data_IF_695916768129
#
_entry.id   IF_695916768129
#
_cell.length_a   1.000
_cell.length_b   1.000
_cell.length_c   1.000
_cell.angle_alpha   90.00
_cell.angle_beta   90.00
_cell.angle_gamma   90.00
#
_symmetry.space_group_name_H-M   'P 1'
#
loop_
_entity.id
_entity.type
_entity.pdbx_description
1 polymer ?
#
# COMPACT_ATOMS: atom_id res chain seq x y z
N UNK A 1 -21.08 22.89 12.32
CA UNK A 1 -21.71 21.50 11.44
C UNK A 1 -21.82 21.43 9.78
N UNK A 2 -20.85 20.40 9.10
CA UNK A 2 -21.34 20.56 8.01
C UNK A 2 -22.81 20.12 7.14
N UNK A 3 -23.51 20.75 6.41
CA UNK A 3 -24.95 20.62 5.58
C UNK A 3 -25.10 19.35 5.14
N UNK A 4 -23.77 18.55 5.14
CA UNK A 4 -23.74 17.04 4.62
C UNK A 4 -23.49 15.66 5.77
N UNK A 5 -22.98 16.73 6.98
CA UNK A 5 -22.81 15.49 7.96
C UNK A 5 -24.16 14.33 8.25
N UNK A 6 -25.52 15.36 8.37
CA UNK A 6 -26.51 14.59 8.60
C UNK A 6 -26.91 13.33 7.66
N UNK A 7 -26.45 13.69 6.11
CA UNK A 7 -27.28 12.44 5.19
C UNK A 7 -26.00 11.97 4.90
N UNK A 8 -24.79 11.78 5.61
CA UNK A 8 -23.83 10.87 5.04
C UNK A 8 -23.38 9.76 6.12
N UNK A 9 -23.29 8.65 5.38
CA UNK A 9 -22.90 7.71 6.28
C UNK A 9 -22.44 7.93 7.30
N UNK A 10 -22.95 7.19 8.72
CA UNK A 10 -23.06 7.59 10.13
C UNK A 10 -21.71 7.25 10.63
N UNK A 11 -21.07 5.87 9.80
CA UNK A 11 -19.64 5.43 10.01
C UNK A 11 -18.21 5.86 9.25
N UNK A 12 -18.84 6.69 8.20
CA UNK A 12 -17.73 7.58 7.51
C UNK A 12 -17.69 8.60 7.78
N UNK A 13 -18.96 9.62 8.59
CA UNK A 13 -18.85 10.75 9.08
C UNK A 13 -18.16 11.22 10.46
N UNK A 14 -17.97 9.88 11.53
CA UNK A 14 -17.24 9.56 12.41
C UNK A 14 -15.47 9.13 12.33
N UNK A 15 -15.52 9.09 11.14
CA UNK A 15 -14.16 8.79 11.18
C UNK A 15 -12.77 9.70 11.13
N UNK A 16 -12.09 9.31 11.34
CA UNK A 16 -10.98 10.46 11.31
C UNK A 16 -9.97 10.17 10.36
N UNK A 17 -9.97 11.17 9.52
CA UNK A 17 -9.10 11.33 7.90
C UNK A 17 -8.02 11.45 8.47
N UNK A 18 -7.29 10.76 7.47
CA UNK A 18 -6.03 10.50 7.18
C UNK A 18 -5.44 12.03 7.30
N UNK A 19 -4.23 12.30 7.49
CA UNK A 19 -3.38 13.05 7.96
C UNK A 19 -2.21 13.07 7.15
N UNK A 20 -1.71 13.76 5.98
CA UNK A 20 -0.61 13.74 5.19
C UNK A 20 0.60 14.78 6.35
N UNK A 21 1.65 14.45 5.73
CA UNK A 21 2.83 15.23 5.97
C UNK A 21 2.41 16.25 5.29
N UNK A 22 2.99 17.47 6.56
CA UNK A 22 2.48 18.97 6.10
C UNK A 22 3.46 19.54 4.73
N UNK A 23 2.91 20.36 3.79
CA UNK A 23 3.61 20.75 2.56
C UNK A 23 4.28 21.91 3.44
N UNK A 24 5.63 22.04 2.64
CA UNK A 24 6.61 22.91 3.04
C UNK A 24 6.25 24.16 3.07
N UNK A 25 5.68 24.85 2.35
CA UNK A 25 5.12 26.19 2.41
C UNK A 25 4.36 26.67 3.10
N UNK A 26 3.13 25.83 3.59
CA UNK A 26 2.56 25.72 5.11
C UNK A 26 3.59 25.68 6.07
N UNK A 27 4.68 25.30 6.25
CA UNK A 27 5.93 25.14 7.51
C UNK A 27 5.98 26.54 7.42
N UNK A 28 6.46 26.66 6.49
CA UNK A 28 7.20 28.07 5.91
C UNK A 28 6.19 29.42 6.52
N UNK A 29 5.12 29.26 6.02
CA UNK A 29 4.65 30.43 7.11
C UNK A 29 4.03 30.44 8.24
N UNK A 30 4.35 29.32 8.41
CA UNK A 30 4.03 29.43 10.27
C UNK A 30 5.13 29.67 10.84
N UNK A 31 5.59 29.38 10.71
CA UNK A 31 7.29 29.70 10.78
C UNK A 31 7.75 31.17 10.47
N UNK A 32 7.01 32.03 9.86
CA UNK A 32 7.51 33.23 9.25
C UNK A 32 8.74 33.46 8.47
N UNK A 33 9.33 31.92 8.21
CA UNK A 33 10.22 31.63 6.94
C UNK A 33 9.89 32.61 5.56
N UNK A 34 10.63 33.16 5.06
CA UNK A 34 10.84 34.09 3.69
C UNK A 34 10.40 32.83 2.29
N UNK A 35 11.36 31.70 2.68
CA UNK A 35 11.34 30.83 1.81
C UNK A 35 11.14 29.22 2.76
N UNK A 36 10.86 28.13 0.94
CA UNK A 36 11.25 26.54 1.99
C UNK A 36 12.37 26.57 1.49
N UNK A 37 13.44 27.16 1.52
CA UNK A 37 14.91 26.97 1.11
C UNK A 37 15.28 26.79 2.73
N UNK A 38 16.55 25.85 2.57
CA UNK A 38 17.08 24.96 3.78
C UNK A 38 16.22 24.78 4.79
N UNK A 39 14.98 24.10 4.70
CA UNK A 39 13.55 23.08 5.32
C UNK A 39 14.01 21.85 4.57
N UNK A 40 14.38 21.05 5.51
CA UNK A 40 14.76 19.52 4.93
C UNK A 40 13.60 18.93 5.44
N UNK A 41 12.35 18.32 4.82
CA UNK A 41 11.58 17.49 5.20
C UNK A 41 12.22 15.94 5.11
N UNK A 42 11.59 15.44 6.29
CA UNK A 42 11.88 13.58 6.77
C UNK A 42 10.65 13.43 6.75
N UNK A 43 9.39 13.63 6.21
CA UNK A 43 8.05 12.99 5.99
C UNK A 43 7.93 12.42 4.67
N UNK A 44 6.69 12.23 4.57
CA UNK A 44 6.31 11.46 3.50
C UNK A 44 7.30 10.21 2.84
N UNK A 45 8.40 10.06 3.19
CA UNK A 45 8.99 9.23 2.41
C UNK A 45 9.31 9.65 0.67
N UNK A 46 9.25 10.85 0.76
CA UNK A 46 10.05 11.17 -0.91
C UNK A 46 10.91 11.48 -1.08
N UNK A 47 11.08 11.22 -2.47
CA UNK A 47 12.58 10.91 -3.25
C UNK A 47 13.27 11.99 -3.21
N UNK A 48 14.26 12.55 -2.73
CA UNK A 48 15.12 14.47 -2.56
C UNK A 48 15.96 13.94 -3.87
N UNK A 49 16.17 12.56 -4.31
CA UNK A 49 17.36 12.99 -5.42
C UNK A 49 16.56 13.12 -6.70
N UNK A 50 15.36 13.43 -6.81
CA UNK A 50 14.15 13.68 -7.47
C UNK A 50 13.80 12.94 -8.87
N UNK A 51 13.14 13.09 -10.12
CA UNK A 51 12.94 12.28 -11.14
C UNK A 51 14.09 11.62 -11.75
N UNK A 52 14.08 10.37 -12.49
CA UNK A 52 14.75 10.26 -13.23
C UNK A 52 14.90 11.14 -14.82
N UNK A 53 16.29 11.37 -14.83
CA UNK A 53 16.04 12.16 -16.05
C UNK A 53 15.56 11.61 -17.20
N UNK A 54 15.60 9.98 -17.51
CA UNK A 54 14.86 9.35 -18.61
C UNK A 54 13.53 9.49 -18.39
N UNK A 55 12.52 9.63 -17.46
CA UNK A 55 11.31 9.38 -17.10
C UNK A 55 11.02 11.31 -17.41
N UNK A 56 11.45 12.50 -17.07
CA UNK A 56 11.17 13.39 -17.49
C UNK A 56 11.68 13.65 -19.13
N UNK A 57 12.50 12.76 -19.55
CA UNK A 57 12.32 12.98 -21.21
C UNK A 57 10.98 12.65 -21.71
N UNK A 58 10.83 11.67 -21.35
CA UNK A 58 9.79 10.86 -21.87
C UNK A 58 8.35 11.58 -21.44
N UNK A 59 8.32 11.91 -20.23
CA UNK A 59 7.03 13.36 -20.04
C UNK A 59 7.09 14.33 -20.38
N UNK A 60 8.19 14.98 -20.90
CA UNK A 60 7.79 16.08 -22.11
C UNK A 60 7.62 15.79 -23.59
N UNK A 61 8.47 14.25 -23.58
CA UNK A 61 7.70 13.94 -25.43
C UNK A 61 5.75 13.50 -25.32
N UNK A 62 5.64 13.12 -23.95
CA UNK A 62 3.85 12.75 -24.08
C UNK A 62 2.93 14.06 -24.07
N UNK A 63 3.62 15.48 -23.39
CA UNK A 63 2.79 16.42 -22.86
C UNK A 63 1.68 16.81 -23.96
N UNK A 64 2.40 17.17 -25.10
CA UNK A 64 1.30 17.68 -26.38
C UNK A 64 0.16 16.95 -26.71
N UNK A 65 0.35 15.65 -26.26
CA UNK A 65 -0.83 14.11 -26.20
C UNK A 65 -1.66 14.44 -25.01
N UNK A 66 -1.66 15.24 -24.33
CA UNK A 66 -2.01 15.14 -22.92
C UNK A 66 -3.76 15.39 -23.10
N UNK A 67 -3.99 15.74 -24.28
CA UNK A 67 -5.55 16.31 -24.32
C UNK A 67 -6.26 14.59 -25.23
N UNK A 68 -5.61 14.15 -25.23
CA UNK A 68 -6.29 12.45 -25.66
C UNK A 68 -6.85 11.69 -24.41
N UNK A 69 -7.88 10.74 -23.97
CA UNK A 69 -7.68 9.56 -23.01
C UNK A 69 -6.59 8.59 -23.28
N UNK A 70 -6.12 8.54 -22.24
CA UNK A 70 -5.25 7.46 -21.82
C UNK A 70 -5.59 6.17 -22.08
N UNK A 71 -4.98 5.01 -22.96
CA UNK A 71 -5.45 3.23 -22.76
C UNK A 71 -5.47 2.75 -21.31
N UNK A 72 -7.16 2.82 -21.14
CA UNK A 72 -7.34 2.11 -20.15
C UNK A 72 -7.51 1.11 -19.40
N UNK A 73 -6.58 0.24 -20.73
CA UNK A 73 -6.50 -1.16 -20.25
C UNK A 73 -4.37 -0.58 -20.05
N UNK A 74 -4.06 0.45 -20.29
CA UNK A 74 -2.37 0.72 -19.77
C UNK A 74 -1.81 -0.83 -20.23
N UNK A 75 -1.76 -0.85 -21.38
CA UNK A 75 -1.47 -2.18 -22.43
C UNK A 75 0.15 -2.05 -22.25
N UNK A 76 0.73 -1.29 -22.63
CA UNK A 76 2.13 -1.09 -22.99
C UNK A 76 2.80 -1.07 -21.20
N UNK A 77 2.57 -0.46 -20.20
CA UNK A 77 3.05 -0.44 -19.36
C UNK A 77 2.88 -1.48 -18.59
N UNK A 78 1.44 -2.21 -18.84
CA UNK A 78 1.39 -3.64 -18.34
C UNK A 78 2.06 -4.39 -18.65
N UNK A 79 2.56 -4.97 -20.05
CA UNK A 79 3.57 -5.81 -20.47
C UNK A 79 5.19 -5.53 -19.92
N UNK A 80 4.94 -4.20 -19.96
CA UNK A 80 6.60 -3.66 -19.32
C UNK A 80 6.80 -4.25 -17.86
N UNK A 81 5.58 -4.36 -17.16
CA UNK A 81 5.41 -4.93 -15.58
C UNK A 81 5.83 -6.44 -16.11
N UNK A 82 5.18 -6.56 -16.50
CA UNK A 82 4.82 -8.37 -16.72
C UNK A 82 5.89 -8.96 -17.45
N UNK A 83 6.80 -8.32 -18.11
CA UNK A 83 8.25 -8.58 -18.43
C UNK A 83 8.95 -8.45 -17.60
N UNK A 84 9.02 -7.12 -16.69
CA UNK A 84 9.97 -7.52 -15.73
C UNK A 84 10.23 -8.27 -14.33
N UNK A 85 8.73 -8.43 -14.30
CA UNK A 85 8.65 -9.36 -13.32
C UNK A 85 8.84 -11.08 -13.44
N UNK A 86 8.63 -11.23 -14.96
CA UNK A 86 8.14 -12.35 -15.27
C UNK A 86 7.10 -13.36 -15.16
N UNK A 87 6.20 -12.58 -15.18
CA UNK A 87 4.75 -13.05 -15.24
C UNK A 87 3.44 -12.94 -16.27
N UNK A 88 2.68 -13.21 -16.01
CA UNK A 88 1.50 -13.09 -17.57
C UNK A 88 0.88 -11.67 -17.35
N UNK A 89 0.57 -10.88 -18.36
CA UNK A 89 -0.01 -9.71 -18.25
C UNK A 89 -1.58 -9.66 -17.76
N UNK A 90 -1.83 -10.62 -17.55
CA UNK A 90 -3.69 -10.57 -16.93
C UNK A 90 -3.04 -10.81 -15.20
N UNK A 91 -2.04 -10.90 -14.66
CA UNK A 91 -1.40 -10.88 -13.32
C UNK A 91 -1.40 -9.66 -12.90
N UNK A 92 -1.20 -8.55 -13.83
CA UNK A 92 -0.86 -7.17 -13.45
C UNK A 92 -2.55 -6.06 -13.55
N UNK A 93 -2.29 -5.85 -12.60
CA UNK A 93 -3.27 -4.79 -12.75
C UNK A 93 -2.89 -3.13 -12.40
N UNK A 94 -3.38 -2.20 -12.87
CA UNK A 94 -2.94 -0.92 -12.67
C UNK A 94 -3.48 -0.16 -11.97
N UNK A 95 -2.78 0.78 -11.06
CA UNK A 95 -3.92 1.55 -10.34
C UNK A 95 -3.24 2.66 -10.01
N UNK A 96 -3.77 3.68 -8.98
CA UNK A 96 -3.08 5.29 -8.33
C UNK A 96 -2.18 4.60 -6.89
N UNK A 97 -0.89 3.90 -7.44
CA UNK A 97 -0.45 3.28 -5.99
C UNK A 97 -0.96 1.63 -5.64
N UNK A 98 -0.69 1.91 -4.41
CA UNK A 98 -0.92 0.53 -3.44
C UNK A 98 -2.40 1.25 -2.33
N UNK A 99 -2.07 2.17 -2.29
CA UNK A 99 -3.23 2.74 -2.06
C UNK A 99 -4.92 2.25 -2.36
N UNK A 100 -4.79 2.62 -4.19
CA UNK A 100 -5.71 1.94 -4.09
C UNK A 100 -6.41 1.14 -5.17
N UNK A 101 -5.13 0.00 -4.80
CA UNK A 101 -5.24 -1.48 -4.84
C UNK A 101 -6.08 -2.18 -3.70
N UNK A 102 -5.97 -1.27 -2.43
CA UNK A 102 -6.10 -2.39 -1.12
C UNK A 102 -7.66 -1.76 -1.16
N UNK A 103 -7.99 -0.41 -1.44
CA UNK A 103 -9.00 0.07 -1.64
C UNK A 103 -10.02 -0.96 -2.63
N UNK A 104 -9.77 -1.24 -4.09
CA UNK A 104 -10.27 -2.31 -4.86
C UNK A 104 -9.94 -3.93 -3.97
N UNK A 105 -9.30 -4.09 -3.70
CA UNK A 105 -9.44 -5.52 -2.85
C UNK A 105 -10.34 -5.43 -1.85
N UNK A 106 -10.45 -4.56 -1.10
CA UNK A 106 -11.57 -4.31 -0.03
C UNK A 106 -12.72 -4.31 -0.53
N UNK A 107 -12.90 -3.63 -1.70
CA UNK A 107 -13.96 -3.79 -2.47
C UNK A 107 -14.59 -4.85 -3.09
N UNK A 108 -13.53 -5.76 -3.44
CA UNK A 108 -13.49 -7.18 -4.39
C UNK A 108 -14.11 -7.75 -3.35
N UNK A 109 -13.72 -8.32 -2.06
CA UNK A 109 -13.46 -9.47 -1.56
C UNK A 109 -14.42 -9.00 0.14
N UNK A 110 -14.37 -7.91 0.85
CA UNK A 110 -14.76 -7.47 1.89
C UNK A 110 -16.35 -7.02 2.03
N UNK A 111 -16.97 -7.57 3.01
CA UNK A 111 -18.46 -6.95 2.94
C UNK A 111 -18.60 -6.38 4.54
N UNK A 112 -19.67 -5.76 5.02
CA UNK A 112 -20.31 -5.51 6.62
C UNK A 112 -20.18 -6.94 7.35
N UNK A 113 -19.00 -6.75 8.55
CA UNK A 113 -18.75 -7.64 9.27
C UNK A 113 -17.65 -9.00 8.98
N UNK A 114 -16.56 -8.83 8.00
CA UNK A 114 -15.77 -9.20 7.59
C UNK A 114 -14.97 -8.86 8.17
N UNK A 115 -13.36 -9.50 8.55
CA UNK A 115 -12.14 -8.54 8.95
C UNK A 115 -10.95 -8.51 8.03
N UNK A 116 -10.14 -7.64 8.21
CA UNK A 116 -8.77 -8.04 7.55
C UNK A 116 -7.82 -7.91 8.46
N UNK A 117 -6.96 -8.43 8.50
CA UNK A 117 -5.33 -8.56 9.62
C UNK A 117 -4.23 -7.87 9.18
N UNK A 118 -3.53 -7.21 9.57
CA UNK A 118 -2.52 -6.20 9.73
C UNK A 118 -1.40 -6.35 10.65
N UNK A 119 -0.59 -5.89 10.97
CA UNK A 119 0.43 -5.62 12.19
C UNK A 119 0.03 -4.34 13.05
N UNK A 120 -0.17 -4.16 14.52
CA UNK A 120 -0.66 -2.90 15.05
C UNK A 120 0.59 -1.46 14.39
N UNK A 121 1.33 -1.35 14.02
CA UNK A 121 2.04 -0.62 13.21
C UNK A 121 2.35 -0.44 12.43
N UNK A 122 1.41 -1.05 11.26
CA UNK A 122 1.67 -0.69 9.85
C UNK A 122 0.73 0.17 9.61
N UNK A 123 0.99 0.67 8.07
CA UNK A 123 0.16 1.54 7.24
C UNK A 123 -1.48 1.62 7.83
N UNK A 124 -1.49 3.18 7.93
CA UNK A 124 -3.13 3.69 8.67
C UNK A 124 -3.84 3.22 7.25
N UNK A 125 -3.54 2.99 6.17
CA UNK A 125 -4.85 3.20 4.96
C UNK A 125 -5.50 1.87 5.73
N UNK A 126 -4.53 0.98 5.92
CA UNK A 126 -5.42 -0.50 6.19
C UNK A 126 -6.38 -0.30 7.10
N UNK A 127 -6.29 0.58 8.31
CA UNK A 127 -7.63 0.22 9.45
C UNK A 127 -8.59 1.54 8.43
N UNK A 128 -8.26 2.56 7.81
CA UNK A 128 -9.05 3.29 7.18
C UNK A 128 -10.48 2.57 6.14
N UNK A 129 -9.59 2.01 5.40
CA UNK A 129 -9.93 0.97 4.51
C UNK A 129 -11.23 0.06 5.32
N UNK A 130 -10.41 -0.99 5.89
CA UNK A 130 -11.45 -1.39 6.69
C UNK A 130 -12.77 -1.14 7.26
N UNK A 131 -12.67 -0.27 7.93
CA UNK A 131 -13.73 1.20 8.46
C UNK A 131 -14.51 1.92 7.38
N UNK A 132 -14.48 2.14 6.09
CA UNK A 132 -14.61 2.65 5.05
C UNK A 132 -15.96 1.31 4.65
N UNK A 133 -15.56 -0.04 4.46
CA UNK A 133 -16.24 -1.29 4.44
C UNK A 133 -17.10 -1.70 5.53
N UNK A 134 -17.22 -0.93 6.75
CA UNK A 134 -17.82 -1.83 8.18
C UNK A 134 -17.07 -3.01 8.54
N UNK A 135 -15.62 -2.94 8.14
CA UNK A 135 -15.20 -4.50 8.60
C UNK A 135 -14.08 -3.96 9.95
N UNK A 136 -13.92 -5.44 10.68
CA UNK A 136 -13.24 -4.79 11.81
C UNK A 136 -11.54 -4.88 10.78
N UNK A 137 -10.37 -4.39 11.79
CA UNK A 137 -9.45 -3.94 11.68
C UNK A 137 -8.64 -4.72 12.76
N UNK A 138 -8.43 -6.31 12.85
CA UNK A 138 -7.75 -6.64 13.50
C UNK A 138 -6.14 -6.71 13.03
N UNK A 139 -5.50 -5.87 14.22
CA UNK A 139 -4.23 -5.46 14.31
C UNK A 139 -3.44 -6.30 15.40
N UNK A 140 -2.47 -7.30 14.95
CA UNK A 140 -1.55 -8.40 15.37
C UNK A 140 -0.44 -7.85 16.06
N UNK A 141 0.04 -8.02 17.64
CA UNK A 141 1.06 -7.51 18.10
C UNK A 141 2.02 -7.53 16.96
N UNK A 142 3.13 -7.00 17.84
CA UNK A 142 4.43 -7.24 16.54
C UNK A 142 5.78 -7.41 17.63
N UNK A 143 6.93 -7.77 17.06
CA UNK A 143 8.16 -8.26 18.18
C UNK A 143 9.23 -7.14 17.53
N UNK A 144 9.18 -6.31 18.77
CA UNK A 144 9.95 -5.14 18.64
C UNK A 144 8.52 -4.19 17.76
N UNK A 145 9.38 -3.68 16.61
CA UNK A 145 8.99 -3.18 15.74
C UNK A 145 8.80 -4.16 14.54
N UNK A 146 9.00 -5.40 14.32
CA UNK A 146 9.08 -5.96 13.05
C UNK A 146 8.00 -6.74 13.53
N UNK A 147 6.71 -7.32 12.40
CA UNK A 147 5.91 -8.22 12.28
C UNK A 147 6.20 -8.85 12.69
N UNK A 148 5.41 -9.55 13.34
CA UNK A 148 5.45 -11.10 13.86
C UNK A 148 4.36 -11.94 13.03
N UNK A 149 4.51 -12.20 12.08
CA UNK A 149 3.80 -13.10 11.17
C UNK A 149 3.05 -14.27 11.76
N UNK A 150 3.32 -15.16 13.07
CA UNK A 150 2.56 -16.27 13.88
C UNK A 150 1.84 -15.52 14.50
N UNK A 151 1.88 -14.19 14.79
CA UNK A 151 0.71 -13.70 15.87
C UNK A 151 -0.28 -13.18 14.69
N UNK A 152 -0.09 -13.02 13.38
CA UNK A 152 -0.72 -12.22 12.34
C UNK A 152 -1.34 -13.76 11.77
N UNK A 153 -0.92 -15.33 11.39
CA UNK A 153 -1.98 -16.17 11.25
C UNK A 153 -2.74 -16.40 12.55
N UNK A 154 -2.47 -16.27 13.90
CA UNK A 154 -3.05 -16.74 15.01
C UNK A 154 -4.52 -15.51 15.09
N UNK A 155 -4.07 -14.44 14.65
CA UNK A 155 -5.08 -13.34 14.20
C UNK A 155 -6.47 -13.75 13.06
N UNK A 156 -5.99 -14.68 12.15
CA UNK A 156 -6.88 -14.62 11.28
C UNK A 156 -7.86 -15.41 11.40
N UNK A 157 -9.23 -15.16 11.28
CA UNK A 157 -10.58 -16.16 11.91
C UNK A 157 -11.79 -16.54 10.54
N UNK A 158 -12.43 -17.28 10.74
CA UNK A 158 -13.24 -17.76 9.98
C UNK A 158 -14.41 -16.46 8.87
N UNK A 159 -13.72 -14.65 9.24
CA UNK A 159 -14.14 -14.11 9.12
C UNK A 159 -13.41 -13.30 7.98
N UNK A 160 -11.95 -13.50 8.35
CA UNK A 160 -11.11 -12.77 7.60
C UNK A 160 -10.94 -13.00 6.05
N UNK A 161 -10.66 -11.73 4.84
CA UNK A 161 -11.04 -12.14 4.08
C UNK A 161 -9.54 -11.24 3.47
N UNK A 162 -8.69 -10.22 4.37
CA UNK A 162 -7.43 -9.90 3.82
C UNK A 162 -6.47 -10.34 5.02
N UNK A 163 -5.35 -10.42 4.47
CA UNK A 163 -4.05 -10.76 5.58
C UNK A 163 -3.41 -9.47 4.86
N UNK A 164 -2.90 -8.29 5.62
CA UNK A 164 -1.79 -7.63 4.72
C UNK A 164 -0.22 -7.48 5.38
N UNK A 165 0.66 -7.54 4.65
CA UNK A 165 1.94 -7.67 5.46
C UNK A 165 2.50 -6.28 4.54
N UNK A 166 2.80 -5.45 5.14
CA UNK A 166 4.00 -4.15 4.72
C UNK A 166 5.31 -4.70 4.48
N UNK A 167 6.18 -4.85 3.62
CA UNK A 167 7.48 -5.38 3.43
C UNK A 167 8.11 -4.90 2.32
N UNK A 168 9.00 -3.92 3.18
CA UNK A 168 9.49 -3.33 4.34
C UNK A 168 8.22 -2.69 4.66
N UNK A 169 8.19 -2.62 6.31
CA UNK A 169 6.89 -2.13 6.72
C UNK A 169 6.95 -0.78 7.35
N UNK A 170 6.08 0.33 6.50
CA UNK A 170 5.97 1.65 7.27
C UNK A 170 5.08 1.74 8.25
N UNK A 171 5.36 2.00 9.48
CA UNK A 171 6.55 3.20 9.25
C UNK A 171 7.84 2.51 9.81
N UNK A 172 7.71 1.83 10.42
CA UNK A 172 8.99 1.19 10.91
C UNK A 172 10.57 1.00 10.01
N UNK A 173 10.32 0.62 8.94
CA UNK A 173 11.37 0.36 8.25
C UNK A 173 11.80 -0.94 8.07
N UNK A 174 11.48 -1.88 9.21
CA UNK A 174 11.81 -3.37 9.35
C UNK A 174 11.36 -3.95 8.47
N UNK A 175 12.31 -5.15 8.06
CA UNK A 175 11.98 -6.09 7.03
C UNK A 175 11.89 -7.38 7.76
N UNK A 176 10.72 -8.41 6.93
CA UNK A 176 11.01 -10.07 7.65
C UNK A 176 11.60 -10.50 6.50
N UNK A 177 12.45 -11.58 6.48
CA UNK A 177 12.70 -12.53 5.56
C UNK A 177 12.13 -13.53 4.48
N UNK A 178 13.24 -13.76 3.86
CA UNK A 178 12.40 -14.46 2.60
C UNK A 178 11.54 -16.28 3.47
N UNK A 179 12.74 -16.75 4.07
CA UNK A 179 12.11 -17.89 4.60
C UNK A 179 10.72 -17.19 5.93
N UNK A 180 10.84 -16.56 6.21
CA UNK A 180 9.71 -16.03 7.34
C UNK A 180 8.34 -15.91 6.26
N UNK A 181 8.36 -14.93 5.23
CA UNK A 181 7.43 -14.90 4.02
C UNK A 181 6.95 -16.66 3.69
N UNK A 182 7.63 -17.03 3.35
CA UNK A 182 7.67 -18.23 2.59
C UNK A 182 6.69 -19.46 3.42
N UNK A 183 6.97 -19.69 5.04
CA UNK A 183 6.35 -20.03 5.88
C UNK A 183 5.06 -19.56 6.14
N UNK A 184 5.19 -18.49 6.26
CA UNK A 184 3.87 -17.56 6.40
C UNK A 184 2.72 -18.11 5.06
N UNK A 185 2.99 -17.82 4.30
CA UNK A 185 1.65 -17.92 2.71
C UNK A 185 1.80 -19.83 3.13
N UNK A 186 2.59 -20.40 3.29
CA UNK A 186 2.16 -22.08 3.54
C UNK A 186 0.96 -21.96 4.24
N UNK A 187 1.09 -21.14 5.73
CA UNK A 187 -0.15 -21.61 6.33
C UNK A 187 -1.26 -20.40 6.40
N UNK A 188 -1.11 -19.16 5.75
CA UNK A 188 -2.53 -18.79 5.75
C UNK A 188 -3.51 -19.71 5.11
N UNK A 189 -4.87 -19.46 5.47
CA UNK A 189 -5.99 -20.31 4.66
C UNK A 189 -6.01 -19.85 3.73
N UNK A 190 -7.04 -20.81 2.67
CA UNK A 190 -7.18 -20.45 1.43
C UNK A 190 -8.35 -20.01 1.32
N UNK A 191 -9.19 -19.50 2.10
CA UNK A 191 -9.86 -18.65 2.71
C UNK A 191 -9.97 -16.75 2.51
N UNK A 192 -8.24 -16.95 2.57
CA UNK A 192 -8.04 -15.27 2.94
C UNK A 192 -7.20 -15.25 2.03
N UNK A 193 -6.90 -13.66 1.27
CA UNK A 193 -6.32 -13.55 0.59
C UNK A 193 -4.94 -12.61 0.97
N UNK A 194 -3.79 -13.31 0.47
CA UNK A 194 -2.44 -12.38 1.31
C UNK A 194 -1.96 -11.39 0.39
N UNK A 195 -2.18 -10.50 1.12
CA UNK A 195 -1.30 -9.00 0.67
C UNK A 195 -0.02 -8.87 0.77
N UNK A 196 1.16 -8.54 -0.04
CA UNK A 196 2.29 -8.00 0.19
C UNK A 196 2.49 -6.29 -0.38
N UNK A 197 2.43 -5.53 0.43
CA UNK A 197 2.38 -3.92 0.20
C UNK A 197 4.09 -4.02 0.08
N UNK A 198 4.75 -3.47 -1.08
CA UNK A 198 6.09 -3.56 -1.38
C UNK A 198 6.48 -2.43 -1.75
N UNK A 199 6.31 -1.27 -1.35
CA UNK A 199 6.60 -0.22 -2.13
C UNK A 199 8.01 0.43 -1.85
N UNK A 200 8.63 -0.47 -1.18
CA UNK A 200 9.80 -0.27 -0.67
C UNK A 200 10.86 -1.28 -0.64
N UNK A 201 10.52 -2.26 -1.81
CA UNK A 201 11.51 -3.54 -1.91
C UNK A 201 12.72 -2.96 -2.73
N UNK A 202 12.65 -2.06 -3.68
CA UNK A 202 13.78 -1.99 -4.17
C UNK A 202 14.45 -0.95 -3.89
N UNK A 203 14.62 -0.28 -2.58
CA UNK A 203 15.06 -0.17 -1.82
C UNK A 203 15.86 -0.58 -1.09
N UNK A 204 16.04 -1.52 -0.72
CA UNK A 204 16.75 -2.73 0.31
C UNK A 204 17.71 -3.00 -0.65
N UNK A 205 19.33 -3.76 -0.11
CA UNK A 205 20.12 -4.05 -0.73
C UNK A 205 19.88 -5.65 -0.48
N UNK A 206 20.44 -5.69 -2.12
CA UNK A 206 20.07 -7.00 -2.68
C UNK A 206 19.87 -8.38 -1.91
N UNK A 207 20.84 -8.17 -1.06
CA UNK A 207 21.23 -9.66 -0.53
C UNK A 207 19.92 -9.66 0.66
N UNK A 208 18.93 -8.80 1.15
CA UNK A 208 17.41 -8.72 1.81
C UNK A 208 16.48 -8.93 1.10
N UNK A 209 16.71 -8.77 -0.33
CA UNK A 209 15.45 -8.79 -1.20
C UNK A 209 14.54 -10.13 -1.03
N UNK A 210 13.40 -9.73 -0.95
CA UNK A 210 12.10 -10.83 -0.44
C UNK A 210 11.56 -10.79 -1.76
N UNK A 211 11.18 -12.18 -2.93
CA UNK A 211 10.76 -12.70 -3.90
C UNK A 211 9.43 -13.12 -3.63
N UNK A 212 8.06 -12.14 -3.45
CA UNK A 212 6.74 -12.54 -3.22
C UNK A 212 6.50 -12.48 -4.52
N UNK A 213 6.92 -12.33 -5.34
CA UNK A 213 6.16 -12.63 -6.83
C UNK A 213 6.34 -13.72 -7.13
N UNK A 214 6.69 -14.99 -6.81
CA UNK A 214 7.46 -16.16 -7.10
C UNK A 214 5.99 -17.36 -6.36
N UNK A 215 5.28 -16.32 -5.59
CA UNK A 215 4.11 -17.54 -4.97
C UNK A 215 2.90 -17.06 -5.98
N UNK A 216 3.16 -15.83 -6.42
CA UNK A 216 1.96 -15.37 -7.37
C UNK A 216 2.29 -16.46 -9.26
N UNK A 217 3.38 -16.47 -9.17
CA UNK A 217 3.77 -17.20 -10.33
C UNK A 217 3.39 -18.80 -10.17
N UNK A 218 3.97 -19.22 -9.14
CA UNK A 218 3.52 -20.70 -8.28
C UNK A 218 1.94 -20.83 -8.20
N UNK A 219 1.12 -19.67 -8.18
CA UNK A 219 -0.35 -20.18 -7.97
C UNK A 219 -0.70 -20.81 -7.10
N UNK A 220 -0.02 -20.42 -5.60
CA UNK A 220 -0.28 -21.10 -4.64
C UNK A 220 -1.43 -21.03 -3.64
N UNK A 221 -1.94 -19.75 -3.62
CA UNK A 221 -2.46 -18.94 -2.56
C UNK A 221 -3.47 -18.00 -3.80
N UNK A 222 -4.19 -17.93 -3.04
CA UNK A 222 -4.90 -16.48 -3.18
C UNK A 222 -4.43 -15.42 -2.51
#
# INVERSE_FOLDING_TARGET
MSLFTPIANSWIANQRPYQPGRPLEEVARELGLPSIEGIVKLASNENNLGPSPRAMAAMREAIPHMHLYPDGGAFYLRQAIAKKFGVADNMVMMGCGSNEHIVLLAHAFMQEGDNLVCSARSFVVYKLVAALYRCQCIEAPMQGMTHDLDAMLRAITPRTKLVIVANPNNPTGTLVDQAAVDRFIEQVPDHVVTVFDEPYMELVEPEMYVDTVKHVKESKKP
#
